data_IF_592254799437
#
_entry.id   IF_592254799437
#
_cell.length_a   1.000
_cell.length_b   1.000
_cell.length_c   1.000
_cell.angle_alpha   90.00
_cell.angle_beta   90.00
_cell.angle_gamma   90.00
#
_symmetry.space_group_name_H-M   'P 1'
#
loop_
_entity.id
_entity.type
_entity.pdbx_description
1 polymer ?
#
# COMPACT_ATOMS: atom_id res chain seq x y z
N UNK A 1 10.84 -33.92 -0.76
CA UNK A 1 9.64 -33.26 -1.10
C UNK A 1 9.37 -33.08 -2.43
N UNK A 2 8.20 -33.22 -2.96
CA UNK A 2 7.88 -33.64 -4.25
C UNK A 2 7.05 -32.29 -5.08
N UNK A 3 7.14 -31.46 -4.08
CA UNK A 3 6.74 -29.85 -4.72
C UNK A 3 6.75 -29.30 -2.98
N UNK A 4 7.48 -27.50 -3.32
CA UNK A 4 7.17 -26.97 -2.23
C UNK A 4 6.40 -25.90 -2.12
N UNK A 5 5.94 -25.62 -1.60
CA UNK A 5 5.05 -24.18 -1.49
C UNK A 5 5.27 -23.65 -0.54
N UNK A 6 5.22 -22.31 -0.45
CA UNK A 6 6.01 -20.77 0.06
C UNK A 6 5.42 -19.53 -0.20
N UNK A 7 4.96 -18.94 1.16
CA UNK A 7 4.06 -17.66 1.33
C UNK A 7 4.90 -16.91 2.12
N UNK A 8 5.41 -15.78 1.58
CA UNK A 8 6.34 -14.74 2.50
C UNK A 8 7.10 -13.45 1.60
N UNK A 9 8.37 -13.24 2.09
CA UNK A 9 8.90 -12.38 1.52
C UNK A 9 10.02 -12.35 0.51
N UNK A 10 9.96 -11.91 -0.82
CA UNK A 10 11.29 -12.65 -2.24
C UNK A 10 12.39 -12.96 -1.31
N UNK A 11 13.22 -12.12 -0.66
CA UNK A 11 14.70 -12.22 -0.06
C UNK A 11 14.13 -13.87 0.22
N UNK A 12 13.72 -13.95 1.32
CA UNK A 12 13.39 -15.64 1.88
C UNK A 12 13.10 -16.70 0.69
N UNK A 13 12.18 -16.24 -0.16
CA UNK A 13 11.92 -17.49 -1.51
C UNK A 13 13.17 -17.55 -2.27
N UNK A 14 14.09 -16.43 -2.42
CA UNK A 14 15.15 -16.82 -2.86
C UNK A 14 16.01 -18.12 -2.69
N UNK A 15 16.24 -18.05 -1.60
CA UNK A 15 16.69 -19.10 -0.61
C UNK A 15 15.83 -20.18 -0.74
N UNK A 16 14.76 -20.03 -0.37
CA UNK A 16 13.53 -21.42 -0.56
C UNK A 16 14.09 -22.25 -1.98
N UNK A 17 14.08 -21.19 -3.02
CA UNK A 17 14.58 -21.93 -4.26
C UNK A 17 15.72 -22.49 -4.55
N UNK A 18 16.81 -21.72 -4.08
CA UNK A 18 18.08 -22.22 -4.12
C UNK A 18 18.21 -23.59 -3.10
N UNK A 19 17.59 -23.91 -2.17
CA UNK A 19 17.65 -25.15 -1.84
C UNK A 19 16.76 -26.46 -2.48
N UNK A 20 15.58 -25.56 -2.71
CA UNK A 20 14.90 -26.81 -3.64
C UNK A 20 15.56 -27.08 -5.31
N UNK A 21 15.89 -26.07 -5.52
CA UNK A 21 16.86 -26.17 -7.43
C UNK A 21 18.15 -27.87 -6.96
N UNK A 22 18.58 -27.70 -5.48
CA UNK A 22 19.59 -28.66 -5.30
C UNK A 22 18.99 -30.28 -5.43
N UNK A 23 17.40 -30.35 -5.07
CA UNK A 23 17.50 -32.25 -5.69
C UNK A 23 16.01 -31.87 -6.96
N UNK A 24 16.09 -30.73 -8.34
CA UNK A 24 14.76 -30.31 -8.63
C UNK A 24 13.31 -30.18 -7.86
N UNK A 25 13.56 -29.74 -7.05
CA UNK A 25 11.93 -29.80 -6.50
C UNK A 25 11.20 -28.45 -6.72
N UNK A 26 9.67 -28.57 -7.78
CA UNK A 26 9.46 -27.63 -7.94
C UNK A 26 8.75 -26.87 -7.13
N UNK A 27 8.24 -25.77 -7.22
CA UNK A 27 8.23 -24.12 -6.17
C UNK A 27 7.17 -23.66 -6.30
N UNK A 28 5.92 -23.58 -5.70
CA UNK A 28 4.73 -22.48 -6.08
C UNK A 28 4.99 -21.15 -4.69
N UNK A 29 5.31 -20.22 -4.92
CA UNK A 29 5.54 -19.34 -4.35
C UNK A 29 4.80 -17.97 -4.56
N UNK A 30 4.13 -17.73 -3.46
CA UNK A 30 3.17 -16.58 -2.78
C UNK A 30 3.62 -15.77 -2.39
N UNK A 31 3.84 -14.19 -2.77
CA UNK A 31 4.60 -13.19 -2.61
C UNK A 31 4.22 -12.10 -2.70
N UNK A 32 4.15 -11.11 -2.15
CA UNK A 32 3.95 -9.72 -1.61
C UNK A 32 3.67 -8.80 -2.90
N UNK A 33 4.43 -7.44 -2.54
CA UNK A 33 5.07 -6.40 -3.85
C UNK A 33 4.10 -5.31 -3.49
N UNK A 34 4.17 -4.16 -4.27
CA UNK A 34 3.69 -3.10 -4.07
C UNK A 34 2.44 -2.92 -4.99
N UNK A 35 1.28 -3.17 -4.27
CA UNK A 35 -0.15 -3.28 -4.69
C UNK A 35 -0.71 -1.89 -4.74
N UNK A 36 -0.84 -1.21 -6.30
CA UNK A 36 -0.86 -0.25 -6.49
C UNK A 36 -2.63 0.04 -6.46
N UNK A 37 -3.27 1.17 -6.02
CA UNK A 37 -4.32 1.62 -6.19
C UNK A 37 -4.56 2.76 -7.36
N UNK A 38 -5.28 2.39 -8.33
CA UNK A 38 -5.50 3.79 -9.40
C UNK A 38 -7.05 4.48 -9.30
N UNK A 39 -6.78 5.24 -8.86
CA UNK A 39 -8.31 6.36 -8.70
C UNK A 39 -8.64 7.14 -9.90
N UNK A 40 -9.92 6.92 -10.80
CA UNK A 40 -10.15 7.38 -11.84
C UNK A 40 -10.94 9.05 -11.74
N UNK A 41 -10.44 9.47 -12.53
CA UNK A 41 -11.82 10.83 -12.50
C UNK A 41 -12.74 10.70 -12.31
N UNK A 42 -13.85 9.55 -12.52
CA UNK A 42 -14.83 9.26 -11.91
C UNK A 42 -15.43 9.01 -10.50
N UNK A 43 -13.94 8.71 -9.97
CA UNK A 43 -14.58 7.72 -8.85
C UNK A 43 -14.95 9.12 -7.70
N UNK A 44 -15.64 8.18 -6.59
CA UNK A 44 -16.40 8.84 -5.66
C UNK A 44 -14.99 8.98 -4.32
N UNK A 45 -15.06 10.10 -4.18
CA UNK A 45 -13.82 9.42 -3.50
C UNK A 45 -13.66 9.36 -1.50
N UNK A 46 -14.99 9.57 -1.41
CA UNK A 46 -15.35 9.04 0.23
C UNK A 46 -15.46 7.68 -0.02
N UNK A 47 -16.27 7.02 -0.51
CA UNK A 47 -16.52 5.55 -0.88
C UNK A 47 -14.76 4.82 -1.21
N UNK A 48 -14.00 5.57 -2.36
CA UNK A 48 -12.99 4.62 -2.17
C UNK A 48 -11.68 4.78 -1.07
N UNK A 49 -11.90 6.43 -0.66
CA UNK A 49 -10.79 6.46 0.65
C UNK A 49 -11.27 5.27 2.01
N UNK A 50 -12.37 5.28 1.90
CA UNK A 50 -12.69 4.60 3.30
C UNK A 50 -12.38 2.85 2.85
N UNK A 51 -12.86 2.30 1.59
CA UNK A 51 -12.21 0.86 1.33
C UNK A 51 -11.05 1.00 1.15
N UNK A 52 -9.76 1.72 0.48
CA UNK A 52 -8.62 1.76 0.98
C UNK A 52 -7.65 1.74 2.60
N UNK A 53 -8.44 2.62 2.90
CA UNK A 53 -7.68 2.48 4.39
C UNK A 53 -8.29 1.76 5.20
N UNK A 54 -9.59 1.04 5.53
CA UNK A 54 -9.99 -0.30 5.73
C UNK A 54 -9.12 -1.78 5.30
N UNK A 55 -8.46 -1.31 4.17
CA UNK A 55 -8.11 -2.48 3.08
C UNK A 55 -5.94 -2.11 3.90
N UNK A 56 -6.05 -0.68 3.92
CA UNK A 56 -4.62 -0.85 4.61
C UNK A 56 -4.21 -0.21 5.96
N UNK A 57 -5.38 -0.67 7.20
CA UNK A 57 -5.16 -0.45 7.82
C UNK A 57 -5.81 -1.54 8.47
N UNK A 58 -6.43 -2.67 8.54
CA UNK A 58 -6.61 -4.35 8.20
C UNK A 58 -5.06 -4.46 9.09
N UNK A 59 -5.10 -5.53 9.72
CA UNK A 59 -3.42 -5.80 10.74
C UNK A 59 -2.19 -4.61 10.04
N UNK A 60 -2.86 -3.48 10.64
CA UNK A 60 -2.05 -2.04 10.52
C UNK A 60 -1.31 -2.22 8.87
N UNK A 61 -2.13 -2.65 7.89
CA UNK A 61 -1.50 -2.93 6.59
C UNK A 61 -0.44 -3.87 6.27
N UNK A 62 0.17 -4.86 7.04
CA UNK A 62 0.74 -6.20 7.33
C UNK A 62 0.16 -7.37 6.54
N UNK A 63 -0.26 -7.06 5.77
CA UNK A 63 -1.07 -8.01 4.52
C UNK A 63 -0.66 -8.04 2.42
N UNK A 64 -0.27 -9.66 2.04
CA UNK A 64 0.22 -9.24 0.82
C UNK A 64 -0.53 -8.45 0.05
N UNK A 65 -1.69 -8.10 0.11
CA UNK A 65 -2.71 -7.43 -0.58
C UNK A 65 -3.15 -5.96 -0.04
N UNK A 66 -2.35 -5.64 0.79
CA UNK A 66 -2.91 -4.26 1.19
C UNK A 66 -2.49 -3.14 0.51
N UNK A 67 -3.37 -2.06 -0.11
CA UNK A 67 -3.24 -1.31 -0.98
C UNK A 67 -1.37 -0.63 -0.28
N UNK A 68 -0.70 -0.50 -1.71
CA UNK A 68 0.28 0.19 -0.89
C UNK A 68 1.32 1.51 -1.34
N UNK A 69 0.16 1.75 -2.58
CA UNK A 69 0.34 3.40 -2.88
C UNK A 69 -0.71 3.80 -3.37
N UNK A 70 -1.07 5.24 -3.62
CA UNK A 70 -2.25 5.54 -4.71
C UNK A 70 -1.60 6.88 -5.32
N UNK A 71 -2.71 6.30 -6.70
CA UNK A 71 -2.23 7.22 -8.01
C UNK A 71 -3.67 7.25 -7.98
N UNK A 72 -3.37 9.23 -7.67
CA UNK A 72 -4.78 9.93 -8.21
C UNK A 72 -4.73 10.93 -8.64
N UNK A 73 -5.55 11.25 -9.57
CA UNK A 73 -5.63 12.29 -10.55
C UNK A 73 -5.43 13.59 -10.14
N UNK A 74 -4.77 14.71 -10.59
CA UNK A 74 -4.00 15.67 -9.50
C UNK A 74 -5.10 16.80 -8.91
N UNK A 75 -5.89 16.89 -9.95
CA UNK A 75 -6.85 17.74 -9.41
C UNK A 75 -8.25 16.46 -8.29
N UNK A 76 -8.26 15.76 -7.86
CA UNK A 76 -8.62 14.93 -6.50
C UNK A 76 -7.63 14.77 -5.36
N UNK A 77 -6.50 14.99 -5.87
CA UNK A 77 -5.51 14.39 -4.46
C UNK A 77 -5.87 15.04 -2.92
N UNK A 78 -6.21 16.31 -3.07
CA UNK A 78 -6.35 17.30 -1.63
C UNK A 78 -7.89 16.45 -1.15
N UNK A 79 -8.84 16.64 -1.91
CA UNK A 79 -10.10 15.88 -1.61
C UNK A 79 -10.08 14.85 -1.09
N UNK A 80 -9.19 13.67 -1.64
CA UNK A 80 -8.79 12.33 -1.33
C UNK A 80 -8.24 11.85 -0.25
N UNK A 81 -7.10 12.97 -0.10
CA UNK A 81 -6.09 13.07 1.55
C UNK A 81 -7.15 13.55 2.36
N UNK A 82 -8.21 14.53 2.32
CA UNK A 82 -9.08 14.56 3.43
C UNK A 82 -10.09 13.60 3.36
N UNK A 83 -10.77 12.71 2.79
CA UNK A 83 -11.69 11.32 2.76
C UNK A 83 -11.10 10.84 3.60
N UNK A 84 -9.74 10.34 3.04
CA UNK A 84 -8.72 9.54 3.89
C UNK A 84 -8.50 9.76 5.52
N UNK A 85 -7.80 11.25 5.75
CA UNK A 85 -8.24 11.37 6.79
C UNK A 85 -9.51 11.18 7.97
N UNK A 86 -10.42 11.64 7.22
CA UNK A 86 -11.92 11.46 7.73
C UNK A 86 -12.40 10.28 7.80
N UNK A 87 -12.10 9.48 6.94
CA UNK A 87 -12.34 7.54 7.11
C UNK A 87 -11.30 6.98 8.56
N UNK A 88 -9.93 7.50 8.49
CA UNK A 88 -9.22 7.05 9.50
C UNK A 88 -10.10 7.18 10.58
N UNK A 89 -10.32 8.40 10.72
CA UNK A 89 -11.15 9.50 12.14
C UNK A 89 -12.20 8.56 12.56
N UNK A 90 -13.38 8.09 11.64
CA UNK A 90 -14.27 7.52 11.83
C UNK A 90 -14.00 6.08 12.14
N UNK A 91 -12.88 5.62 11.62
CA UNK A 91 -12.68 3.86 12.44
C UNK A 91 -11.69 3.42 13.21
N UNK A 92 -10.68 4.66 13.89
CA UNK A 92 -9.59 4.86 14.79
C UNK A 92 -9.57 5.92 15.33
N UNK A 93 -10.78 6.51 16.18
CA UNK A 93 -10.73 7.98 17.29
C UNK A 93 -9.60 8.28 18.13
N UNK A 94 -9.04 7.13 18.06
CA UNK A 94 -7.70 6.79 19.38
C UNK A 94 -6.61 5.84 18.46
N UNK A 95 -5.37 5.82 18.73
CA UNK A 95 -4.82 4.82 17.98
C UNK A 95 -3.65 4.28 18.89
N UNK A 96 -3.23 4.42 19.94
CA UNK A 96 -1.89 4.07 20.53
C UNK A 96 -3.08 2.96 21.62
N UNK A 97 -3.57 2.94 22.15
CA UNK A 97 -4.61 1.90 23.37
C UNK A 97 -5.65 1.36 22.88
N UNK A 98 -5.80 1.55 21.55
CA UNK A 98 -7.21 1.31 20.38
C UNK A 98 -7.04 -0.52 20.74
N UNK A 99 -7.21 -1.23 20.78
CA UNK A 99 -7.81 -2.22 20.89
C UNK A 99 -7.79 -3.19 19.43
N UNK A 100 -8.72 -2.03 18.58
CA UNK A 100 -8.82 -2.76 17.31
C UNK A 100 -8.23 -2.50 16.38
N UNK A 101 -6.95 -1.15 16.49
CA UNK A 101 -5.85 -1.46 15.86
C UNK A 101 -4.18 -2.00 16.36
N UNK A 102 -3.73 -2.65 15.04
CA UNK A 102 -3.20 -3.73 15.18
C UNK A 102 -1.51 -3.11 15.37
N UNK A 103 -1.28 -3.64 16.15
CA UNK A 103 0.68 -3.05 16.19
C UNK A 103 1.69 -3.73 15.38
N UNK A 104 2.86 -3.11 14.70
CA UNK A 104 3.78 -3.89 13.98
C UNK A 104 4.26 -5.69 14.79
N UNK A 105 4.53 -6.13 13.86
CA UNK A 105 4.70 -7.62 14.39
C UNK A 105 5.93 -7.80 15.03
N UNK A 106 7.16 -7.13 15.11
CA UNK A 106 7.94 -6.85 16.12
C UNK A 106 8.84 -5.47 15.83
N UNK A 107 9.84 -5.06 16.66
CA UNK A 107 10.53 -4.17 16.67
C UNK A 107 11.38 -4.27 15.59
N UNK A 108 11.87 -5.40 14.94
CA UNK A 108 12.48 -5.29 13.41
C UNK A 108 11.87 -4.16 12.15
N UNK A 109 10.84 -4.86 12.34
CA UNK A 109 9.73 -4.64 11.21
C UNK A 109 9.38 -2.94 11.38
N UNK A 110 9.16 -2.87 12.88
CA UNK A 110 8.70 -1.62 13.43
C UNK A 110 9.80 -0.25 12.62
N UNK A 111 10.95 -0.53 13.36
CA UNK A 111 12.56 0.23 12.56
C UNK A 111 12.38 0.21 11.35
N UNK A 112 11.98 -0.84 10.52
CA UNK A 112 12.33 -0.39 9.18
C UNK A 112 10.98 0.15 8.43
N UNK A 113 9.95 0.62 8.92
CA UNK A 113 8.99 1.26 8.70
C UNK A 113 9.38 2.59 9.24
N UNK A 114 10.13 3.20 10.03
CA UNK A 114 10.66 4.55 10.49
C UNK A 114 11.44 4.69 9.39
N UNK A 115 12.50 3.67 9.36
CA UNK A 115 13.84 4.16 8.28
C UNK A 115 12.88 4.41 6.78
N UNK A 116 12.21 3.70 5.99
CA UNK A 116 11.40 4.13 5.28
C UNK A 116 11.03 5.59 5.29
N UNK A 117 10.26 6.21 6.64
CA UNK A 117 9.85 7.22 6.76
C UNK A 117 10.92 8.38 6.69
N UNK A 118 11.33 7.77 7.37
CA UNK A 118 13.37 9.03 7.41
C UNK A 118 13.56 9.24 6.17
N UNK A 119 13.86 8.00 5.03
CA UNK A 119 14.47 8.37 3.93
C UNK A 119 13.71 9.12 2.98
N UNK A 120 12.19 9.00 2.79
CA UNK A 120 11.46 9.89 2.57
C UNK A 120 11.33 11.13 3.03
N UNK A 121 11.48 11.47 4.03
CA UNK A 121 11.75 12.64 4.48
C UNK A 121 12.78 13.14 4.49
N UNK A 122 14.23 12.93 4.58
CA UNK A 122 15.29 13.47 4.04
C UNK A 122 15.28 13.72 2.46
N UNK A 123 14.42 13.47 1.49
CA UNK A 123 14.47 13.63 0.13
C UNK A 123 13.62 13.95 -0.26
N UNK A 124 12.76 15.11 0.88
CA UNK A 124 12.18 15.88 0.65
C UNK A 124 10.24 15.92 0.40
N UNK A 125 10.21 14.02 0.75
CA UNK A 125 8.74 14.36 0.84
C UNK A 125 7.78 14.80 2.23
N UNK A 126 6.90 14.97 2.03
CA UNK A 126 5.74 15.74 3.17
C UNK A 126 5.15 13.95 3.75
N UNK A 127 5.02 14.05 5.13
CA UNK A 127 4.76 13.06 6.12
C UNK A 127 3.80 13.35 6.79
N UNK A 128 2.55 12.85 6.70
CA UNK A 128 1.50 13.35 7.46
C UNK A 128 0.61 12.08 7.94
N UNK A 129 1.24 12.35 9.43
CA UNK A 129 0.19 11.50 10.34
C UNK A 129 -1.05 11.42 11.18
N UNK A 130 -1.98 10.39 10.69
CA UNK A 130 -3.47 10.69 11.03
C UNK A 130 -2.97 10.00 12.74
N UNK A 131 -3.60 11.11 13.40
CA UNK A 131 -3.47 10.91 14.74
C UNK A 131 -4.63 11.80 15.69
N UNK A 132 -5.87 10.99 15.43
CA UNK A 132 -7.12 12.21 15.79
C UNK A 132 -6.85 12.54 17.01
N UNK A 133 -6.61 11.75 17.99
CA UNK A 133 -6.28 12.23 19.63
C UNK A 133 -5.55 12.49 19.82
N UNK A 134 -4.26 12.84 18.70
CA UNK A 134 -3.18 13.68 19.40
C UNK A 134 -2.17 13.13 20.09
N UNK A 135 -1.98 11.66 20.27
CA UNK A 135 -1.64 10.91 20.98
C UNK A 135 0.28 10.78 21.19
N UNK A 136 1.10 10.58 21.94
CA UNK A 136 2.48 10.51 21.68
C UNK A 136 2.95 8.86 21.90
N UNK A 137 3.27 8.83 20.40
CA UNK A 137 3.93 7.63 19.94
C UNK A 137 5.45 7.34 20.36
N UNK A 138 6.17 8.73 20.50
CA UNK A 138 7.52 8.69 21.41
C UNK A 138 7.93 7.55 22.66
N UNK A 139 6.91 7.02 23.34
CA UNK A 139 6.82 6.17 24.19
C UNK A 139 5.34 5.29 24.05
N UNK A 140 5.91 3.95 23.92
CA UNK A 140 4.84 3.76 24.11
C UNK A 140 5.25 1.84 23.70
N UNK A 141 4.89 0.77 24.54
CA UNK A 141 4.93 -0.29 24.68
C UNK A 141 5.12 -1.34 24.09
N UNK A 142 4.18 -1.04 22.86
CA UNK A 142 3.58 -1.51 21.20
C UNK A 142 3.90 -1.00 19.93
N UNK A 143 4.59 -1.51 19.29
CA UNK A 143 5.43 -1.20 18.25
C UNK A 143 3.95 -0.83 17.26
N UNK A 144 2.78 0.46 17.52
CA UNK A 144 2.21 1.27 17.01
C UNK A 144 2.54 2.19 15.68
N UNK A 145 1.89 2.28 14.85
CA UNK A 145 2.17 3.29 13.96
C UNK A 145 1.15 3.98 13.53
N UNK A 146 0.90 5.52 13.66
CA UNK A 146 -0.33 6.01 13.32
C UNK A 146 -0.55 6.00 11.51
N UNK A 147 -1.48 5.94 11.33
CA UNK A 147 -1.74 5.97 9.51
C UNK A 147 -1.29 6.82 9.00
N UNK A 148 -0.14 6.96 7.88
CA UNK A 148 0.39 7.81 7.47
C UNK A 148 0.28 8.43 5.95
N UNK A 149 -0.15 9.59 5.56
CA UNK A 149 0.25 9.92 4.33
C UNK A 149 1.11 10.60 3.78
N UNK A 150 1.96 9.91 2.75
CA UNK A 150 3.53 10.51 2.21
C UNK A 150 2.89 11.11 0.98
N UNK A 151 3.44 12.10 1.04
CA UNK A 151 3.03 13.01 -0.91
C UNK A 151 4.83 13.43 -0.81
N UNK A 152 4.51 14.51 -2.24
CA UNK A 152 6.12 14.52 -2.90
C UNK A 152 7.07 12.93 -3.00
N UNK A 153 6.20 12.10 -3.48
CA UNK A 153 7.55 10.83 -3.73
C UNK A 153 8.44 11.11 -4.68
N UNK A 154 9.39 10.50 -4.81
CA UNK A 154 10.14 10.33 -6.02
C UNK A 154 10.38 8.57 -6.07
N UNK A 155 11.14 8.35 -7.18
CA UNK A 155 11.31 6.94 -7.37
C UNK A 155 12.32 6.81 -7.05
N UNK A 156 12.96 7.54 -6.32
CA UNK A 156 14.39 7.16 -5.38
C UNK A 156 14.35 6.53 -4.01
N UNK A 157 13.14 6.86 -3.13
CA UNK A 157 12.50 6.93 -2.27
C UNK A 157 12.71 5.54 -1.99
N UNK A 158 13.44 4.93 -0.94
CA UNK A 158 13.25 3.67 -0.41
C UNK A 158 11.48 3.49 -0.24
N UNK A 159 10.84 4.09 0.43
CA UNK A 159 9.25 3.85 0.31
C UNK A 159 8.56 3.36 -1.36
N UNK A 160 8.89 4.03 -2.17
CA UNK A 160 8.49 3.98 -3.57
C UNK A 160 9.37 2.76 -4.64
N UNK A 161 10.55 1.79 -3.88
CA UNK A 161 11.20 0.90 -4.08
C UNK A 161 10.68 -0.45 -3.14
N UNK A 162 10.28 -0.22 -1.91
CA UNK A 162 10.18 -1.55 -1.39
C UNK A 162 8.61 -1.82 -0.96
N UNK A 163 8.11 -3.09 -1.15
CA UNK A 163 7.26 -3.04 -0.44
C UNK A 163 7.19 -2.85 0.82
N UNK A 164 5.58 -1.51 0.69
CA UNK A 164 5.81 -1.43 2.63
C UNK A 164 5.70 -2.51 3.74
N UNK A 165 4.43 -3.07 3.72
CA UNK A 165 4.12 -4.13 4.26
C UNK A 165 3.94 -3.35 5.87
N UNK A 166 2.83 -2.07 6.01
CA UNK A 166 2.81 -1.31 7.22
C UNK A 166 1.46 -0.10 6.69
N UNK A 167 1.40 0.62 7.68
CA UNK A 167 0.29 1.37 7.24
C UNK A 167 0.54 2.97 7.02
N UNK A 168 1.51 3.00 6.08
CA UNK A 168 2.11 4.17 5.54
C UNK A 168 1.75 4.01 3.70
N UNK A 169 0.52 5.17 3.49
CA UNK A 169 0.37 5.29 2.13
C UNK A 169 0.92 6.39 1.56
N UNK A 170 2.07 6.01 0.50
CA UNK A 170 2.10 6.93 -0.55
C UNK A 170 1.09 7.40 -1.59
N UNK A 171 1.08 8.65 -2.05
CA UNK A 171 -0.05 9.10 -2.86
C UNK A 171 0.72 10.45 -4.04
N UNK A 172 0.79 9.55 -5.39
CA UNK A 172 1.11 9.86 -6.24
C UNK A 172 0.32 10.94 -7.57
N UNK A 173 0.43 11.61 -8.03
CA UNK A 173 -0.55 12.40 -8.82
C UNK A 173 -0.33 11.85 -10.41
N UNK A 174 -1.35 11.82 -11.18
CA UNK A 174 -1.19 12.10 -12.73
C UNK A 174 -2.14 12.67 -13.31
N UNK A 175 -2.09 13.26 -14.48
CA UNK A 175 -2.62 13.82 -15.48
C UNK A 175 -3.61 13.06 -16.44
N UNK A 176 -2.85 12.13 -16.94
CA UNK A 176 -3.18 11.29 -17.88
C UNK A 176 -3.22 10.19 -17.10
N UNK A 177 -4.47 8.86 -17.48
CA UNK A 177 -4.42 7.49 -16.94
C UNK A 177 -3.19 6.94 -17.58
N UNK A 178 -2.58 7.12 -18.78
CA UNK A 178 -1.41 6.52 -19.36
C UNK A 178 -0.19 6.61 -18.61
N UNK A 179 0.28 7.97 -17.50
CA UNK A 179 0.85 7.97 -16.52
C UNK A 179 0.86 7.24 -15.72
N UNK A 180 -0.08 7.02 -14.75
CA UNK A 180 -0.49 5.68 -13.80
C UNK A 180 0.09 4.02 -14.49
N UNK A 181 -0.34 3.87 -15.79
CA UNK A 181 0.01 2.71 -16.16
C UNK A 181 1.35 2.62 -16.46
N UNK A 182 1.99 3.54 -16.71
CA UNK A 182 3.24 3.76 -17.08
C UNK A 182 4.20 3.70 -15.58
N UNK A 183 3.66 3.82 -14.22
CA UNK A 183 4.18 4.10 -13.58
C UNK A 183 3.97 2.45 -12.86
N UNK A 184 2.96 1.69 -12.77
CA UNK A 184 2.65 0.63 -12.60
C UNK A 184 3.43 -0.62 -13.43
N UNK A 185 3.76 -0.16 -14.45
CA UNK A 185 4.55 -1.05 -15.07
C UNK A 185 6.23 -0.91 -15.24
N UNK A 186 6.41 0.50 -14.46
CA UNK A 186 8.08 0.76 -14.41
C UNK A 186 8.59 -0.34 -12.82
N UNK A 187 7.60 -0.53 -12.49
CA UNK A 187 7.95 -1.04 -10.90
C UNK A 187 7.76 -3.19 -11.10
N UNK A 188 8.44 -3.63 -10.06
CA UNK A 188 7.73 -4.97 -10.47
C UNK A 188 6.60 -5.23 -10.09
N UNK A 189 6.29 -6.23 -11.01
CA UNK A 189 4.72 -7.21 -11.07
C UNK A 189 4.26 -7.13 -9.36
N UNK A 190 2.97 -6.74 -9.09
CA UNK A 190 2.53 -6.37 -7.80
C UNK A 190 1.87 -8.01 -7.67
N UNK A 191 1.14 -8.01 -6.58
CA UNK A 191 0.76 -8.97 -6.28
C UNK A 191 -0.99 -8.89 -6.90
N UNK A 192 -1.84 -7.61 -6.42
CA UNK A 192 -3.23 -6.81 -6.62
C UNK A 192 -2.60 -5.59 -7.28
N UNK A 193 -4.20 -5.12 -7.84
CA UNK A 193 -4.15 -3.76 -8.72
C UNK A 193 -5.49 -3.40 -8.25
N UNK A 194 -6.14 -2.67 -7.57
CA UNK A 194 -7.34 -1.90 -7.88
C UNK A 194 -7.41 -0.60 -8.69
N UNK A 195 -8.50 -0.43 -8.71
CA UNK A 195 -8.73 0.81 -9.54
C UNK A 195 -10.10 0.93 -9.15
N UNK A 196 -10.71 2.34 -9.18
CA UNK A 196 -11.57 2.98 -8.06
C UNK A 196 -12.47 4.16 -9.35
N UNK A 197 -13.71 3.42 -10.18
CA UNK A 197 -13.96 4.33 -11.22
C UNK A 197 -15.28 3.84 -11.71
N UNK A 198 -15.66 4.62 -12.62
CA UNK A 198 -17.21 4.12 -13.69
C UNK A 198 -17.02 4.87 -15.04
N UNK A 199 -15.34 5.10 -15.09
CA UNK A 199 -15.42 5.27 -16.43
C UNK A 199 -14.26 3.99 -17.28
N UNK A 200 -15.39 3.37 -18.22
CA UNK A 200 -15.28 2.09 -19.07
C UNK A 200 -13.97 2.30 -19.74
N UNK A 201 -13.68 3.83 -20.07
CA UNK A 201 -12.62 3.76 -20.97
C UNK A 201 -10.63 3.53 -20.21
N UNK A 202 -10.95 4.91 -18.63
CA UNK A 202 -9.92 4.04 -18.12
C UNK A 202 -9.41 3.08 -17.15
N UNK A 203 -10.85 2.11 -16.82
CA UNK A 203 -10.75 0.72 -16.58
C UNK A 203 -10.38 0.26 -17.20
N UNK A 204 -10.37 -0.20 -18.75
CA UNK A 204 -10.39 -0.67 -19.66
C UNK A 204 -8.63 -0.20 -20.19
N UNK A 205 -8.29 0.66 -20.28
CA UNK A 205 -6.78 1.23 -19.64
C UNK A 205 -6.50 0.50 -19.07
N UNK A 206 -6.53 0.55 -17.97
CA UNK A 206 -5.59 0.18 -16.77
C UNK A 206 -5.57 -1.42 -16.89
N UNK A 207 -6.61 -2.25 -17.42
CA UNK A 207 -6.61 -3.90 -17.42
C UNK A 207 -5.66 -4.40 -18.19
N UNK A 208 -6.00 -3.56 -19.32
CA UNK A 208 -5.28 -4.14 -20.72
C UNK A 208 -3.85 -3.69 -20.66
N UNK A 209 -3.78 -2.60 -20.07
CA UNK A 209 -1.95 -2.37 -19.97
C UNK A 209 -0.78 -2.29 -19.05
N UNK A 210 -1.54 -3.08 -17.81
CA UNK A 210 -0.97 -3.85 -16.80
C UNK A 210 -0.59 -5.49 -16.61
N UNK A 211 0.34 -5.68 -15.69
CA UNK A 211 0.36 -7.00 -15.56
C UNK A 211 0.28 -7.19 -13.67
N UNK A 212 -0.46 -8.02 -13.16
CA UNK A 212 -0.69 -8.01 -11.94
C UNK A 212 -0.90 -9.89 -12.11
N UNK A 213 -0.56 -9.91 -10.50
CA UNK A 213 -1.52 -11.81 -10.23
C UNK A 213 -2.44 -11.59 -10.16
N UNK A 214 -3.00 -10.63 -9.65
CA UNK A 214 -4.80 -10.53 -9.05
C UNK A 214 -5.15 -8.62 -9.52
N UNK A 215 -6.46 -8.41 -10.08
CA UNK A 215 -7.08 -7.49 -10.71
C UNK A 215 -8.24 -7.03 -9.55
N UNK A 216 -8.60 -6.64 -9.12
CA UNK A 216 -9.82 -6.15 -8.02
C UNK A 216 -10.27 -5.07 -8.68
N UNK A 217 -11.79 -5.03 -9.21
CA UNK A 217 -12.32 -3.65 -9.46
C UNK A 217 -13.50 -3.55 -8.57
N UNK A 218 -13.27 -2.38 -7.94
CA UNK A 218 -14.72 -2.38 -7.05
C UNK A 218 -15.89 -1.47 -8.10
N UNK A 219 -16.83 -2.27 -8.51
CA UNK A 219 -17.87 -1.88 -9.18
C UNK A 219 -18.25 -0.73 -7.77
N UNK A 220 -19.11 0.20 -8.47
CA UNK A 220 -20.06 0.87 -7.69
C UNK A 220 -20.72 0.12 -6.96
N UNK A 221 -21.27 -0.13 -6.24
CA UNK A 221 -22.45 -0.49 -5.30
C UNK A 221 -23.58 0.25 -5.20
N UNK A 222 -24.00 -0.30 -6.06
CA UNK A 222 -25.78 0.12 -5.95
C UNK A 222 -26.64 0.83 -4.21
#
# INVERSE_FOLDING_TARGET
>A
FNHLLYTGGGEVAKHVMNAASQNLVPCTLELGGKSPVVIGKSADLKTSAKRIMFGKTMNAGQICLAPDYVIVHKDKKDDFIKETKDAVTEYFPDIKNNEDYTSIINQKHYDRLKDLLDDAVAKGANVDEINPANEDFSQQEFYKIPPTIVTNTTDDMKIMQEEIFGPILPVVEYEEIDEATKLINSKDRPLGLYYFGTDKKEEDNVLNNTSVSYTHLTLPTK
#
